data_IF_972692379220
#
_entry.id   IF_972692379220
#
_cell.length_a   1.000
_cell.length_b   1.000
_cell.length_c   1.000
_cell.angle_alpha   90.00
_cell.angle_beta   90.00
_cell.angle_gamma   90.00
#
_symmetry.space_group_name_H-M   'P 1'
#
loop_
_entity.id
_entity.type
_entity.pdbx_description
1 polymer ?
#
# COMPACT_ATOMS: atom_id res chain seq x y z
N UNK A 1 30.92 -72.97 21.31
CA UNK A 1 29.52 -73.07 21.66
C UNK A 1 29.01 -72.27 22.11
N UNK A 2 29.31 -71.47 23.69
CA UNK A 2 28.42 -70.89 24.56
C UNK A 2 28.93 -69.46 23.60
N UNK A 3 29.66 -68.85 22.91
CA UNK A 3 29.42 -67.60 22.30
C UNK A 3 28.48 -67.40 21.29
N UNK A 4 27.57 -68.41 20.44
CA UNK A 4 26.25 -68.18 19.84
C UNK A 4 25.24 -68.58 20.44
N UNK A 5 25.16 -69.27 21.68
CA UNK A 5 23.79 -69.09 22.42
C UNK A 5 23.71 -67.83 23.25
N UNK A 6 24.86 -66.82 23.47
CA UNK A 6 24.57 -65.08 24.09
C UNK A 6 24.49 -64.54 22.65
N UNK A 7 24.42 -64.79 21.55
CA UNK A 7 24.37 -64.22 20.65
C UNK A 7 22.95 -64.19 19.94
N UNK A 8 23.00 -65.75 19.99
CA UNK A 8 20.99 -66.15 19.97
C UNK A 8 20.02 -65.48 21.00
N UNK A 9 20.41 -64.91 22.18
CA UNK A 9 19.58 -64.45 23.00
C UNK A 9 20.02 -63.03 23.42
N UNK A 10 20.93 -62.39 22.43
CA UNK A 10 21.14 -61.65 22.71
C UNK A 10 19.88 -60.60 21.10
N UNK A 11 20.14 -61.33 20.43
CA UNK A 11 19.25 -61.21 19.04
C UNK A 11 17.64 -62.24 19.29
N UNK A 12 16.89 -62.68 20.62
CA UNK A 12 16.15 -62.65 20.70
C UNK A 12 14.96 -61.71 21.86
N UNK A 13 16.61 -61.37 22.57
CA UNK A 13 15.93 -59.82 23.45
C UNK A 13 15.57 -58.89 22.73
N UNK A 14 16.54 -58.55 21.79
CA UNK A 14 16.09 -57.35 20.47
C UNK A 14 15.32 -57.51 19.89
N UNK A 15 14.62 -58.61 19.67
CA UNK A 15 13.55 -58.82 18.80
C UNK A 15 12.44 -58.61 20.18
N UNK A 16 12.26 -58.70 21.05
CA UNK A 16 11.42 -58.64 22.58
C UNK A 16 11.00 -56.62 22.33
N UNK A 17 11.95 -56.65 21.98
CA UNK A 17 11.88 -54.84 22.38
C UNK A 17 11.30 -54.01 21.08
N UNK A 18 11.07 -54.90 20.40
CA UNK A 18 10.40 -54.17 18.53
C UNK A 18 8.48 -54.75 19.14
N UNK A 19 8.45 -55.14 20.05
CA UNK A 19 6.75 -55.63 19.92
C UNK A 19 6.57 -54.63 20.90
N UNK A 20 6.94 -54.05 21.79
CA UNK A 20 6.04 -52.95 22.84
C UNK A 20 6.17 -51.43 21.45
N UNK A 21 5.25 -51.45 20.72
CA UNK A 21 5.08 -50.35 20.10
C UNK A 21 3.95 -49.89 21.13
N UNK A 22 4.53 -48.48 21.68
CA UNK A 22 3.53 -47.54 22.47
C UNK A 22 2.38 -47.27 21.49
N UNK A 23 0.90 -47.88 21.37
CA UNK A 23 -0.44 -47.01 21.43
C UNK A 23 -0.25 -45.34 21.05
N UNK A 24 0.13 -45.27 19.99
CA UNK A 24 -0.14 -43.75 19.43
C UNK A 24 -1.84 -43.23 19.55
N UNK A 25 -1.60 -42.84 20.76
CA UNK A 25 -2.87 -41.71 21.35
C UNK A 25 -3.45 -40.81 20.51
N UNK A 26 -4.35 -41.43 19.55
CA UNK A 26 -5.09 -40.22 18.98
C UNK A 26 -5.54 -39.41 19.61
N UNK A 27 -5.26 -37.96 19.81
CA UNK A 27 -5.26 -37.25 20.17
C UNK A 27 -6.19 -36.02 20.16
N UNK A 28 -6.82 -36.43 18.95
CA UNK A 28 -7.85 -35.81 17.93
C UNK A 28 -8.68 -36.55 18.29
N UNK A 29 -9.19 -37.23 19.02
CA UNK A 29 -10.72 -37.43 19.24
C UNK A 29 -11.83 -36.97 20.50
N UNK A 30 -12.93 -36.41 19.61
CA UNK A 30 -13.91 -36.23 21.23
C UNK A 30 -13.78 -37.22 22.27
N UNK A 31 -13.66 -36.52 23.28
CA UNK A 31 -13.79 -37.01 24.67
C UNK A 31 -15.12 -37.24 24.98
N UNK A 32 -16.22 -36.94 24.28
CA UNK A 32 -17.50 -36.79 24.43
C UNK A 32 -17.85 -37.16 22.79
N UNK A 33 -18.72 -38.04 22.36
CA UNK A 33 -18.95 -38.87 21.45
C UNK A 33 -20.46 -38.11 21.36
N UNK A 34 -21.07 -37.33 20.55
CA UNK A 34 -22.55 -37.39 20.95
C UNK A 34 -22.99 -37.49 18.95
N UNK A 35 -24.08 -39.03 18.89
CA UNK A 35 -24.39 -38.95 18.25
C UNK A 35 -25.89 -38.41 17.94
N UNK A 36 -26.11 -37.74 18.62
CA UNK A 36 -27.58 -36.48 18.04
C UNK A 36 -26.91 -35.26 17.67
N UNK A 37 -27.55 -34.70 16.54
CA UNK A 37 -27.22 -33.01 16.38
C UNK A 37 -28.11 -32.14 17.21
N UNK A 38 -27.18 -31.65 16.88
CA UNK A 38 -27.78 -30.09 17.91
C UNK A 38 -29.20 -30.00 17.33
N UNK A 39 -29.95 -28.95 18.03
CA UNK A 39 -30.85 -28.32 17.58
C UNK A 39 -30.78 -27.27 16.36
N UNK A 40 -31.95 -26.54 16.19
CA UNK A 40 -31.56 -25.95 14.75
C UNK A 40 -31.46 -24.51 15.39
N UNK A 41 -30.77 -23.76 14.36
CA UNK A 41 -30.85 -22.06 14.96
C UNK A 41 -32.32 -21.52 14.62
N UNK A 42 -32.87 -20.25 15.54
CA UNK A 42 -33.93 -19.90 15.04
C UNK A 42 -33.94 -18.27 15.43
N UNK A 43 -34.98 -17.56 14.90
CA UNK A 43 -35.10 -16.25 15.24
C UNK A 43 -34.15 -14.89 14.05
N UNK A 44 -34.14 -16.27 13.25
CA UNK A 44 -32.95 -15.94 12.00
C UNK A 44 -33.10 -14.38 11.43
N UNK A 45 -32.26 -13.22 11.90
CA UNK A 45 -32.68 -11.84 11.00
C UNK A 45 -31.73 -11.80 10.12
N UNK A 46 -32.03 -11.26 9.04
CA UNK A 46 -30.87 -11.07 7.91
C UNK A 46 -30.90 -9.35 7.73
N UNK A 47 -29.68 -8.36 7.62
CA UNK A 47 -29.62 -7.09 7.22
C UNK A 47 -28.76 -7.20 6.37
N UNK A 48 -29.05 -6.72 4.59
CA UNK A 48 -28.44 -6.03 3.79
C UNK A 48 -27.65 -5.37 3.66
N UNK A 49 -26.49 -5.36 3.08
CA UNK A 49 -25.66 -4.24 3.37
C UNK A 49 -24.56 -4.84 1.53
N UNK A 50 -23.46 -3.70 1.04
CA UNK A 50 -23.04 -3.65 0.36
C UNK A 50 -22.25 -4.62 -0.25
N UNK A 51 -22.34 -5.73 -0.48
CA UNK A 51 -21.51 -7.10 -1.76
C UNK A 51 -22.07 -8.14 -0.15
N UNK A 52 -22.91 -8.13 0.75
CA UNK A 52 -22.64 -8.96 1.80
C UNK A 52 -24.08 -9.08 2.58
N UNK A 53 -24.20 -9.70 3.58
CA UNK A 53 -25.07 -9.66 4.54
C UNK A 53 -24.96 -9.71 5.78
N UNK A 54 -25.28 -8.89 7.12
CA UNK A 54 -25.30 -9.46 8.39
C UNK A 54 -26.22 -10.88 9.16
N UNK A 55 -26.12 -11.87 9.69
CA UNK A 55 -27.21 -12.56 9.85
C UNK A 55 -27.15 -12.69 11.32
N UNK A 56 -28.10 -12.08 12.40
CA UNK A 56 -28.06 -12.51 13.65
C UNK A 56 -29.37 -13.61 13.80
N UNK A 57 -29.14 -14.53 14.93
CA UNK A 57 -29.96 -15.56 15.22
C UNK A 57 -29.81 -15.84 17.12
N UNK A 58 -30.57 -16.69 16.79
CA UNK A 58 -30.79 -17.72 18.37
C UNK A 58 -30.09 -18.79 18.46
N UNK A 59 -29.25 -19.21 18.99
CA UNK A 59 -28.73 -20.52 19.36
C UNK A 59 -29.43 -21.39 19.85
N UNK A 60 -29.52 -22.66 19.51
CA UNK A 60 -29.59 -23.93 20.23
C UNK A 60 -29.12 -23.93 21.80
N UNK A 61 -29.98 -24.22 22.37
CA UNK A 61 -29.53 -24.73 23.91
C UNK A 61 -28.52 -25.42 24.25
N UNK A 62 -28.12 -26.75 23.43
CA UNK A 62 -27.41 -27.81 22.97
C UNK A 62 -26.27 -27.55 24.15
N UNK A 63 -25.38 -28.04 25.10
CA UNK A 63 -24.27 -27.55 25.51
C UNK A 63 -23.14 -28.71 25.08
N UNK A 64 -23.42 -28.91 24.27
CA UNK A 64 -21.77 -29.40 22.90
C UNK A 64 -21.78 -28.53 21.80
N UNK A 65 -22.90 -27.40 21.84
CA UNK A 65 -22.69 -26.54 20.62
C UNK A 65 -21.44 -26.34 20.31
N UNK A 66 -21.02 -26.24 18.84
CA UNK A 66 -19.71 -26.16 18.76
C UNK A 66 -19.33 -24.51 17.98
N UNK A 67 -20.27 -25.13 16.68
CA UNK A 67 -20.47 -23.50 15.84
C UNK A 67 -21.76 -23.47 14.96
N UNK A 68 -21.71 -22.44 14.47
CA UNK A 68 -23.05 -22.47 13.74
C UNK A 68 -22.17 -21.82 11.83
N UNK A 69 -22.78 -22.35 11.36
CA UNK A 69 -22.47 -22.66 9.99
C UNK A 69 -23.46 -22.02 8.62
N UNK A 70 -22.96 -21.11 8.37
CA UNK A 70 -23.49 -21.11 6.68
C UNK A 70 -23.28 -20.89 5.33
N UNK A 71 -23.81 -21.61 4.87
CA UNK A 71 -23.31 -22.11 3.09
C UNK A 71 -24.60 -21.56 2.31
N UNK A 72 -23.77 -20.70 1.43
CA UNK A 72 -23.97 -20.26 0.81
C UNK A 72 -23.74 -20.06 -1.05
N UNK A 73 -24.54 -19.27 -1.58
CA UNK A 73 -23.10 -19.22 -3.52
C UNK A 73 -23.17 -17.74 -3.63
N UNK A 74 -21.96 -17.77 -3.80
CA UNK A 74 -21.91 -15.99 -4.18
C UNK A 74 -22.13 -15.67 -6.02
N UNK A 75 -22.49 -16.30 -6.85
CA UNK A 75 -22.40 -16.82 -7.83
C UNK A 75 -22.81 -18.36 -8.33
N UNK A 76 -23.63 -18.23 -9.79
CA UNK A 76 -23.72 -20.08 -9.62
C UNK A 76 -22.47 -20.84 -9.93
N UNK A 77 -22.55 -21.52 -8.69
CA UNK A 77 -22.02 -23.05 -9.04
C UNK A 77 -20.90 -22.22 -8.06
N UNK A 78 -20.59 -21.34 -7.39
CA UNK A 78 -19.30 -20.85 -6.72
C UNK A 78 -20.04 -20.46 -4.99
N UNK A 79 -19.76 -22.11 -4.35
CA UNK A 79 -20.31 -22.26 -2.92
C UNK A 79 -19.28 -21.87 -2.04
N UNK A 80 -19.95 -20.65 -1.03
CA UNK A 80 -19.02 -20.55 0.03
C UNK A 80 -19.46 -20.62 1.21
N UNK A 81 -18.59 -20.94 2.27
CA UNK A 81 -19.06 -21.70 3.59
C UNK A 81 -17.99 -20.51 4.98
N UNK A 82 -18.82 -20.06 5.94
CA UNK A 82 -18.49 -19.25 7.03
C UNK A 82 -18.90 -20.11 8.09
N UNK A 83 -18.24 -20.01 9.22
CA UNK A 83 -18.17 -20.34 10.73
C UNK A 83 -18.11 -19.58 11.58
N UNK A 84 -18.71 -19.65 12.48
CA UNK A 84 -19.58 -18.33 13.58
C UNK A 84 -19.24 -19.40 15.25
N UNK A 85 -18.47 -19.33 16.30
CA UNK A 85 -18.40 -20.07 17.11
C UNK A 85 -19.67 -19.69 17.89
N UNK A 86 -19.81 -20.91 18.65
CA UNK A 86 -20.92 -20.59 20.07
C UNK A 86 -21.12 -19.56 21.17
N UNK A 87 -20.06 -18.60 21.02
CA UNK A 87 -19.89 -17.76 21.79
C UNK A 87 -20.53 -16.24 20.73
N UNK A 88 -20.61 -16.36 19.77
CA UNK A 88 -21.77 -14.91 19.39
C UNK A 88 -23.03 -16.37 18.19
N UNK A 89 -23.55 -14.94 18.12
CA UNK A 89 -24.91 -15.10 17.60
C UNK A 89 -25.51 -14.36 16.58
N UNK A 90 -24.09 -13.99 15.96
CA UNK A 90 -24.12 -13.14 14.44
C UNK A 90 -23.11 -14.09 13.10
N UNK A 91 -23.30 -13.52 12.09
CA UNK A 91 -22.25 -14.00 11.52
C UNK A 91 -22.42 -13.73 10.08
N UNK A 92 -21.32 -13.14 9.08
CA UNK A 92 -21.58 -12.09 8.32
C UNK A 92 -21.15 -12.95 6.80
N UNK A 93 -22.01 -12.88 6.03
CA UNK A 93 -21.54 -13.63 4.50
C UNK A 93 -21.09 -12.55 3.56
N UNK A 94 -20.32 -13.19 2.81
CA UNK A 94 -19.76 -12.08 1.95
C UNK A 94 -19.16 -12.41 0.41
N UNK A 95 -19.30 -11.64 -0.64
CA UNK A 95 -18.35 -12.15 -1.98
C UNK A 95 -19.51 -11.81 -2.98
N UNK A 96 -20.92 -11.62 -2.13
CA UNK A 96 -22.11 -11.40 -3.69
C UNK A 96 -21.05 -9.90 -4.69
N UNK A 97 -21.68 -10.79 -5.64
CA UNK A 97 -20.98 -10.02 -7.41
C UNK A 97 -22.72 -9.14 -7.27
N UNK A 98 -23.28 -9.52 -7.20
CA UNK A 98 -24.47 -8.43 -7.82
C UNK A 98 -25.63 -8.80 -6.38
N UNK A 99 -26.28 -7.92 -6.63
CA UNK A 99 -28.14 -7.41 -5.78
C UNK A 99 -29.22 -8.38 -5.91
N UNK A 100 -28.91 -9.40 -6.29
CA UNK A 100 -29.76 -10.40 -6.27
C UNK A 100 -30.07 -11.10 -5.18
N UNK A 101 -31.78 -12.47 -5.49
CA UNK A 101 -31.44 -12.94 -3.95
C UNK A 101 -30.99 -13.99 -3.66
N UNK A 102 -30.06 -14.13 -2.66
CA UNK A 102 -28.99 -15.55 -2.55
C UNK A 102 -29.86 -16.20 -0.76
N UNK A 103 -30.25 -17.60 -1.36
CA UNK A 103 -30.28 -18.38 -0.43
C UNK A 103 -29.24 -18.49 0.62
N UNK A 104 -29.09 -18.49 1.86
CA UNK A 104 -28.29 -18.72 2.54
C UNK A 104 -28.82 -20.16 3.65
N UNK A 105 -28.07 -20.99 4.04
CA UNK A 105 -28.51 -22.75 4.83
C UNK A 105 -27.71 -21.94 6.30
N UNK A 106 -28.31 -22.26 7.05
CA UNK A 106 -27.24 -22.06 8.47
C UNK A 106 -27.65 -23.11 8.88
N UNK A 107 -26.50 -24.18 9.65
CA UNK A 107 -26.61 -25.12 10.50
C UNK A 107 -25.98 -25.17 11.92
N UNK A 108 -26.26 -25.41 13.03
CA UNK A 108 -25.73 -25.64 13.95
C UNK A 108 -24.94 -27.09 13.90
N UNK A 109 -23.78 -27.26 14.56
CA UNK A 109 -22.68 -27.92 14.45
C UNK A 109 -22.29 -28.36 15.88
N UNK A 110 -22.29 -29.53 16.82
CA UNK A 110 -22.01 -29.78 17.87
C UNK A 110 -20.39 -30.45 17.62
N UNK A 111 -19.96 -30.47 19.26
CA UNK A 111 -18.29 -30.79 18.99
C UNK A 111 -17.95 -32.19 18.64
N UNK A 112 -19.24 -33.10 18.27
CA UNK A 112 -18.99 -34.40 17.69
C UNK A 112 -18.87 -34.10 15.91
N UNK A 113 -19.27 -32.97 15.51
CA UNK A 113 -19.44 -32.98 14.15
C UNK A 113 -20.46 -33.48 13.48
N UNK A 114 -21.52 -33.53 14.55
CA UNK A 114 -23.08 -33.37 14.01
C UNK A 114 -23.69 -32.39 13.53
N UNK A 115 -24.57 -32.32 12.61
CA UNK A 115 -25.10 -31.06 11.54
C UNK A 115 -26.67 -31.63 11.94
N UNK A 116 -26.85 -30.00 12.68
CA UNK A 116 -28.71 -30.54 12.32
C UNK A 116 -28.76 -29.89 10.83
N UNK A 117 -30.50 -30.06 10.65
CA UNK A 117 -31.02 -30.02 10.04
C UNK A 117 -30.97 -28.44 9.42
N UNK A 118 -31.04 -27.69 8.32
CA UNK A 118 -30.78 -26.52 7.88
C UNK A 118 -32.18 -25.67 7.96
N UNK A 119 -31.70 -24.29 8.44
CA UNK A 119 -32.80 -22.68 8.27
C UNK A 119 -32.27 -22.16 7.25
N UNK A 120 -32.84 -22.08 6.48
CA UNK A 120 -32.91 -21.01 5.35
C UNK A 120 -33.46 -19.73 4.80
N UNK A 121 -32.65 -18.90 4.73
CA UNK A 121 -33.10 -17.30 5.24
C UNK A 121 -32.99 -16.83 3.51
N UNK A 122 -33.42 -15.82 3.58
CA UNK A 122 -32.74 -15.14 1.71
C UNK A 122 -32.18 -13.29 1.86
N UNK A 123 -31.23 -13.28 1.11
CA UNK A 123 -29.82 -11.83 1.64
C UNK A 123 -30.24 -11.70 0.46
N UNK A 124 -30.56 -10.24 0.21
CA UNK A 124 -30.43 -9.31 -1.17
C UNK A 124 -29.69 -8.36 -0.82
N UNK A 125 -28.43 -9.08 -1.08
CA UNK A 125 -27.14 -7.69 -0.80
C UNK A 125 -27.37 -6.55 -1.74
N UNK A 126 -26.77 -5.55 -1.14
CA UNK A 126 -26.64 -3.95 -1.89
C UNK A 126 -25.97 -3.96 -2.25
N UNK A 127 -25.66 -3.27 -3.72
CA UNK A 127 -24.75 -2.53 -4.85
C UNK A 127 -22.96 -3.03 -4.55
N UNK A 128 -22.59 -3.75 -4.79
CA UNK A 128 -21.23 -4.47 -3.88
C UNK A 128 -20.26 -3.22 -4.78
N UNK A 129 -19.30 -2.82 -3.72
CA UNK A 129 -18.33 -2.12 -3.05
C UNK A 129 -17.28 -2.00 -4.27
N UNK A 130 -17.04 -2.68 -4.99
CA UNK A 130 -15.87 -2.64 -6.38
C UNK A 130 -17.57 -1.58 -7.61
N UNK A 131 -18.28 -2.20 -7.88
CA UNK A 131 -18.85 -1.64 -8.52
C UNK A 131 -19.57 0.20 -8.39
N UNK A 132 -19.49 0.27 -7.02
CA UNK A 132 -20.04 1.62 -6.36
C UNK A 132 -18.39 2.87 -6.52
N UNK A 133 -16.97 2.04 -6.16
CA UNK A 133 -15.80 2.56 -6.79
C UNK A 133 -15.82 2.56 -8.43
N UNK A 134 -16.15 1.65 -9.38
CA UNK A 134 -16.23 1.31 -10.56
C UNK A 134 -17.54 3.06 -11.74
N UNK A 135 -18.44 3.25 -10.57
CA UNK A 135 -19.02 4.39 -11.03
C UNK A 135 -18.54 5.92 -10.80
N UNK A 136 -17.85 5.91 -9.89
CA UNK A 136 -16.94 7.06 -9.40
C UNK A 136 -15.70 7.44 -9.67
N UNK A 137 -15.05 6.33 -11.34
CA UNK A 137 -13.82 5.89 -11.30
C UNK A 137 -13.48 6.89 -12.52
N UNK A 138 -12.92 8.46 -11.89
CA UNK A 138 -11.91 9.04 -13.00
C UNK A 138 -10.21 9.24 -13.37
N UNK A 139 -10.15 9.00 -14.51
CA UNK A 139 -9.02 9.42 -14.96
C UNK A 139 -8.66 10.31 -15.68
N UNK A 140 -7.58 11.08 -15.39
CA UNK A 140 -7.14 12.08 -15.41
C UNK A 140 -5.92 11.81 -16.14
N UNK A 141 -4.97 12.62 -17.49
CA UNK A 141 -4.25 12.54 -18.00
C UNK A 141 -3.21 13.37 -17.35
N UNK A 142 -1.90 13.29 -17.11
CA UNK A 142 -0.70 13.69 -16.67
C UNK A 142 0.63 13.58 -16.69
N UNK A 143 1.88 14.39 -16.23
CA UNK A 143 2.84 13.65 -16.58
C UNK A 143 3.58 12.39 -16.68
N UNK A 144 3.95 11.78 -17.84
CA UNK A 144 4.51 10.85 -17.76
C UNK A 144 3.48 9.68 -17.01
N UNK A 145 2.22 9.68 -17.31
CA UNK A 145 1.12 8.88 -17.25
C UNK A 145 -0.24 9.40 -17.00
N UNK A 146 -1.30 8.85 -16.60
CA UNK A 146 -2.42 9.13 -15.52
C UNK A 146 -2.54 9.23 -14.14
N UNK A 147 -3.29 9.58 -13.77
CA UNK A 147 -3.88 9.76 -12.12
C UNK A 147 -5.27 9.10 -12.10
N UNK A 148 -5.48 7.98 -11.21
CA UNK A 148 -6.71 7.69 -10.71
C UNK A 148 -7.17 8.36 -9.61
N UNK A 149 -8.63 7.94 -9.33
CA UNK A 149 -9.29 8.49 -8.29
C UNK A 149 -10.95 7.73 -8.60
N UNK A 150 -10.96 6.92 -7.03
CA UNK A 150 -12.42 6.48 -6.66
C UNK A 150 -12.92 6.72 -5.74
N UNK A 151 -14.29 6.75 -4.92
CA UNK A 151 -14.48 6.52 -3.88
C UNK A 151 -14.54 4.78 -3.26
N UNK A 152 -14.51 4.52 -2.32
CA UNK A 152 -14.81 3.09 -1.57
C UNK A 152 -15.07 3.48 -0.11
N UNK A 153 -16.25 3.92 0.35
CA UNK A 153 -16.65 4.48 1.75
C UNK A 153 -16.76 3.32 2.05
N UNK A 154 -17.37 1.95 1.59
CA UNK A 154 -17.42 1.17 2.41
C UNK A 154 -15.63 0.45 2.92
N UNK A 155 -14.53 1.08 2.50
CA UNK A 155 -13.31 0.88 2.86
C UNK A 155 -13.13 -0.83 2.02
N UNK A 156 -13.21 -1.40 1.30
CA UNK A 156 -13.32 -2.92 0.70
C UNK A 156 -12.00 -3.02 0.35
N UNK A 157 -11.67 -3.75 0.66
CA UNK A 157 -10.14 -4.34 -0.45
C UNK A 157 -10.18 -3.85 -1.90
N UNK A 158 -9.94 -3.44 -2.55
CA UNK A 158 -10.16 -2.93 -3.79
C UNK A 158 -9.24 -3.14 -4.67
N UNK A 159 -9.45 -3.65 -6.02
CA UNK A 159 -8.44 -3.37 -7.08
C UNK A 159 -8.47 -2.77 -8.17
N UNK A 160 -7.71 -1.59 -8.88
CA UNK A 160 -7.85 -1.27 -9.98
C UNK A 160 -6.99 -1.60 -10.64
N UNK A 161 -7.66 -1.93 -11.74
CA UNK A 161 -6.51 -3.05 -12.83
C UNK A 161 -6.40 -1.75 -14.23
N UNK A 162 -5.62 -0.71 -14.69
CA UNK A 162 -5.13 -0.34 -15.36
C UNK A 162 -4.87 -1.35 -16.98
N UNK A 163 -5.38 -1.04 -18.48
CA UNK A 163 -4.68 -2.22 -19.12
C UNK A 163 -4.63 -0.71 -20.68
N UNK A 164 -3.90 -1.08 -21.32
CA UNK A 164 -3.73 -0.20 -22.64
C UNK A 164 -3.35 -1.15 -24.11
N UNK A 165 -4.25 -0.55 -25.26
CA UNK A 165 -4.31 -1.05 -26.62
C UNK A 165 -2.85 -0.18 -27.05
N UNK A 166 -1.75 -0.92 -27.20
CA UNK A 166 -0.45 -0.43 -27.56
C UNK A 166 0.01 -0.86 -29.18
N UNK A 167 -0.97 -1.32 -29.77
CA UNK A 167 -0.49 -1.95 -30.63
C UNK A 167 -1.77 -1.09 -31.96
N UNK A 168 -2.61 -0.67 -31.05
CA UNK A 168 -4.36 -0.35 -32.06
C UNK A 168 -4.90 -1.50 -32.31
N UNK A 169 -4.65 -2.76 -31.60
CA UNK A 169 -5.27 -3.79 -32.16
C UNK A 169 -6.68 -4.22 -31.40
N UNK A 170 -6.86 -3.51 -30.54
CA UNK A 170 -8.01 -4.10 -29.42
C UNK A 170 -6.88 -5.34 -28.30
N UNK A 171 -6.38 -5.27 -28.25
CA UNK A 171 -5.39 -6.25 -27.62
C UNK A 171 -4.35 -5.01 -26.38
N UNK A 172 -5.42 -5.80 -24.97
CA UNK A 172 -5.49 -4.67 -23.89
C UNK A 172 -4.48 -5.22 -23.07
N UNK A 173 -3.50 -4.74 -22.64
CA UNK A 173 -1.79 -5.42 -22.26
C UNK A 173 -1.48 -4.41 -20.49
N UNK A 174 -1.07 -5.38 -19.95
CA UNK A 174 -0.37 -4.27 -18.88
C UNK A 174 1.20 -4.26 -18.78
N UNK A 175 1.62 -3.30 -19.53
CA UNK A 175 3.42 -2.87 -19.85
C UNK A 175 4.23 -2.48 -18.18
N UNK A 176 5.41 -2.38 -18.20
CA UNK A 176 5.67 -2.50 -17.23
C UNK A 176 5.58 -0.91 -16.76
N UNK A 177 5.37 -0.54 -15.45
CA UNK A 177 5.16 1.07 -14.99
C UNK A 177 3.35 0.95 -15.09
N UNK A 178 2.63 -0.24 -15.70
CA UNK A 178 1.01 0.19 -15.41
C UNK A 178 0.45 -0.89 -14.27
N UNK A 179 0.88 -0.79 -13.23
CA UNK A 179 0.75 -1.83 -12.00
C UNK A 179 -1.02 -1.59 -11.23
N UNK A 180 -1.42 -2.76 -10.72
CA UNK A 180 -2.33 -2.52 -10.24
C UNK A 180 -2.40 -1.34 -8.86
N UNK A 181 -3.74 -1.26 -8.97
CA UNK A 181 -3.63 -0.43 -7.41
C UNK A 181 -4.38 -1.03 -6.79
N UNK A 182 -3.76 -1.74 -5.59
CA UNK A 182 -4.53 -1.94 -4.12
C UNK A 182 -4.95 -1.03 -3.70
N UNK A 183 -6.29 -0.94 -2.92
CA UNK A 183 -6.48 -0.22 -1.66
C UNK A 183 -7.61 -0.50 -1.06
N UNK A 184 -7.68 -0.43 0.17
CA UNK A 184 -8.74 -0.31 0.97
C UNK A 184 -9.62 1.19 1.73
N UNK A 185 -8.37 2.50 1.14
CA UNK A 185 -8.57 3.74 1.71
C UNK A 185 -10.03 4.03 1.21
N UNK A 186 -10.32 5.35 1.82
CA UNK A 186 -12.05 5.59 1.84
C UNK A 186 -11.64 6.36 0.66
N UNK A 187 -11.01 7.56 0.18
CA UNK A 187 -11.26 7.98 -1.27
C UNK A 187 -9.44 7.19 -1.64
N UNK A 188 -9.76 6.89 -3.01
CA UNK A 188 -8.52 5.86 -3.70
C UNK A 188 -7.78 6.73 -4.46
N UNK A 189 -6.68 7.21 -4.59
CA UNK A 189 -6.10 8.26 -5.41
C UNK A 189 -4.64 6.98 -5.67
N UNK A 190 -4.15 7.43 -6.93
CA UNK A 190 -3.20 6.54 -7.49
C UNK A 190 -2.54 7.58 -8.73
N UNK A 191 -1.45 7.33 -9.13
CA UNK A 191 -0.29 7.61 -10.20
C UNK A 191 -0.10 6.38 -10.70
N UNK A 192 -0.27 6.41 -12.21
CA UNK A 192 -0.04 5.47 -13.20
C UNK A 192 1.08 6.00 -13.96
N UNK A 193 2.52 5.75 -14.05
CA UNK A 193 4.01 6.72 -15.03
C UNK A 193 4.01 5.47 -15.56
N UNK A 194 5.40 5.84 -16.55
CA UNK A 194 5.85 5.25 -17.59
C UNK A 194 5.28 5.24 -18.90
N UNK A 195 3.64 5.73 -18.90
CA UNK A 195 3.33 5.87 -20.41
C UNK A 195 4.04 7.14 -21.00
N UNK A 196 4.22 6.71 -22.40
CA UNK A 196 4.67 7.76 -23.29
C UNK A 196 3.79 9.33 -23.52
N UNK A 197 3.84 10.55 -24.06
CA UNK A 197 3.13 11.34 -24.76
C UNK A 197 2.37 11.26 -25.88
N UNK A 198 1.91 10.06 -26.43
CA UNK A 198 1.21 9.33 -27.86
C UNK A 198 -0.22 9.25 -26.69
N UNK A 199 -0.89 9.48 -27.93
CA UNK A 199 -2.77 9.27 -27.76
C UNK A 199 -2.92 7.99 -27.61
N UNK A 200 -3.27 6.92 -26.28
CA UNK A 200 -3.55 5.82 -26.72
C UNK A 200 -5.18 5.48 -25.95
N UNK A 201 -5.80 3.82 -26.62
CA UNK A 201 -7.10 3.64 -25.72
C UNK A 201 -6.45 2.93 -24.35
N UNK A 202 -6.77 3.17 -23.15
CA UNK A 202 -6.88 2.46 -21.78
C UNK A 202 -8.17 2.00 -21.79
N UNK A 203 -8.06 1.04 -21.01
CA UNK A 203 -9.22 0.05 -20.13
C UNK A 203 -8.73 -0.22 -18.53
N UNK A 204 -10.16 0.18 -17.88
CA UNK A 204 -9.72 0.09 -16.19
C UNK A 204 -11.02 -0.75 -16.17
N UNK A 205 -10.81 -1.56 -15.29
CA UNK A 205 -11.90 -2.45 -14.08
C UNK A 205 -11.42 -2.66 -12.70
N UNK A 206 -12.62 -2.67 -11.78
CA UNK A 206 -12.90 -2.61 -10.48
C UNK A 206 -12.79 -3.95 -10.24
N UNK A 207 -12.01 -4.78 -9.61
CA UNK A 207 -12.23 -5.77 -8.88
C UNK A 207 -12.21 -5.80 -7.41
N UNK A 208 -12.69 -6.73 -7.08
CA UNK A 208 -13.06 -7.02 -5.58
C UNK A 208 -11.16 -7.84 -4.94
N UNK A 209 -11.67 -8.88 -3.79
CA UNK A 209 -10.97 -9.54 -3.23
C UNK A 209 -11.66 -11.26 -3.51
N UNK A 210 -12.90 -11.55 -3.94
CA UNK A 210 -13.33 -12.44 -4.46
C UNK A 210 -13.41 -12.47 -5.95
N UNK A 211 -12.86 -11.84 -6.65
CA UNK A 211 -12.61 -11.97 -8.18
C UNK A 211 -13.89 -11.24 -9.08
N UNK A 212 -15.01 -11.11 -8.08
CA UNK A 212 -15.60 -10.33 -8.78
C UNK A 212 -15.53 -8.71 -9.49
N UNK A 213 -15.52 -8.61 -10.81
CA UNK A 213 -15.33 -7.30 -11.91
C UNK A 213 -16.21 -6.71 -12.20
N UNK A 214 -16.05 -5.49 -12.35
CA UNK A 214 -17.22 -4.38 -13.07
C UNK A 214 -16.75 -4.66 -14.55
N UNK A 215 -17.67 -4.01 -15.33
CA UNK A 215 -17.48 -3.37 -16.63
C UNK A 215 -15.96 -3.15 -16.41
N UNK A 216 -15.73 -2.75 -18.43
CA UNK A 216 -14.36 -1.72 -18.73
C UNK A 216 -14.84 -0.56 -18.93
N UNK A 217 -14.08 0.08 -18.25
CA UNK A 217 -14.01 1.72 -18.62
C UNK A 217 -13.07 1.82 -19.64
N UNK A 218 -13.30 2.54 -21.20
CA UNK A 218 -12.33 2.33 -21.92
C UNK A 218 -12.42 4.18 -22.16
N UNK A 219 -10.91 4.91 -22.55
CA UNK A 219 -11.07 6.24 -22.27
C UNK A 219 -9.84 6.58 -23.29
N UNK A 220 -9.69 7.35 -24.42
CA UNK A 220 -8.29 7.65 -25.09
C UNK A 220 -7.77 8.75 -23.84
N UNK A 221 -6.60 8.23 -23.61
CA UNK A 221 -5.63 9.77 -23.24
C UNK A 221 -4.49 9.83 -23.78
N UNK A 222 -3.99 11.02 -23.65
CA UNK A 222 -2.07 11.60 -24.17
C UNK A 222 -1.63 11.58 -22.82
N UNK A 223 -0.96 11.11 -22.47
CA UNK A 223 -0.06 11.73 -21.00
C UNK A 223 0.64 12.59 -21.39
N UNK A 224 1.22 13.74 -20.67
CA UNK A 224 1.71 14.81 -20.96
C UNK A 224 3.73 14.39 -20.79
N UNK A 225 3.98 14.78 -22.12
CA UNK A 225 5.35 14.72 -21.97
C UNK A 225 6.40 14.86 -20.60
N UNK A 226 7.10 13.96 -20.03
CA UNK A 226 8.24 13.96 -18.45
C UNK A 226 8.92 13.64 -19.15
N UNK A 227 10.69 14.50 -18.53
CA UNK A 227 11.65 13.56 -18.64
C UNK A 227 12.23 14.21 -17.78
N UNK A 228 13.47 13.49 -17.07
CA UNK A 228 14.21 13.99 -15.94
C UNK A 228 15.08 15.24 -16.71
N UNK A 229 14.97 16.34 -15.91
CA UNK A 229 16.05 17.54 -16.19
C UNK A 229 17.58 17.03 -15.84
N UNK A 230 17.90 17.46 -17.01
CA UNK A 230 19.87 16.95 -17.20
C UNK A 230 20.02 18.00 -16.17
N UNK A 231 21.22 17.32 -15.09
CA UNK A 231 21.62 18.13 -14.27
C UNK A 231 23.07 19.12 -14.36
N UNK A 232 23.79 18.39 -15.80
CA UNK A 232 24.85 19.64 -16.76
C UNK A 232 24.42 20.50 -16.63
N UNK A 233 22.72 21.49 -16.54
CA UNK A 233 22.48 22.65 -16.70
C UNK A 233 22.37 23.57 -15.18
N UNK A 234 22.62 22.33 -13.87
CA UNK A 234 22.48 23.36 -13.02
C UNK A 234 23.52 23.52 -12.34
N UNK A 235 23.55 24.85 -11.59
CA UNK A 235 24.47 25.04 -10.68
C UNK A 235 24.20 26.01 -9.54
N UNK A 236 25.29 26.26 -8.36
CA UNK A 236 24.44 26.76 -7.15
C UNK A 236 24.36 28.46 -7.33
N UNK A 237 23.05 28.84 -7.03
CA UNK A 237 22.59 30.26 -6.91
C UNK A 237 22.37 30.70 -5.69
N UNK A 238 23.74 30.31 -4.79
CA UNK A 238 23.74 30.92 -3.26
C UNK A 238 23.48 32.40 -3.44
N UNK A 239 22.26 32.85 -2.83
CA UNK A 239 21.44 34.61 -2.41
C UNK A 239 21.99 34.22 -0.76
N UNK A 240 21.96 35.77 -0.49
CA UNK A 240 21.66 35.93 0.73
C UNK A 240 21.24 35.45 1.89
N UNK A 241 21.06 35.07 3.10
CA UNK A 241 20.56 34.14 4.00
C UNK A 241 20.30 33.10 3.32
N UNK A 242 20.86 31.73 2.88
CA UNK A 242 20.65 30.96 2.47
C UNK A 242 21.78 30.43 3.69
N UNK A 243 21.46 29.19 3.79
CA UNK A 243 22.23 28.15 4.45
C UNK A 243 23.62 28.11 4.48
N UNK A 244 24.14 28.65 5.61
CA UNK A 244 25.70 28.27 5.72
C UNK A 244 26.13 26.76 5.89
N UNK A 245 27.43 26.09 4.46
CA UNK A 245 27.32 24.84 4.81
C UNK A 245 28.30 24.23 5.99
N UNK A 246 28.06 23.32 6.67
CA UNK A 246 28.58 22.74 7.76
C UNK A 246 30.58 22.62 7.48
N UNK A 247 30.78 22.41 6.50
CA UNK A 247 31.95 21.88 5.61
C UNK A 247 31.67 22.24 4.30
N UNK A 248 32.92 22.54 3.75
CA UNK A 248 33.32 23.61 2.52
C UNK A 248 32.92 22.53 1.44
N UNK A 249 32.96 21.34 1.70
CA UNK A 249 33.25 19.80 0.79
C UNK A 249 31.02 19.26 0.86
N UNK A 250 30.67 19.72 1.78
CA UNK A 250 29.21 19.38 1.94
C UNK A 250 28.55 20.74 1.42
N UNK A 251 28.33 21.15 0.55
CA UNK A 251 27.90 21.98 -0.40
C UNK A 251 26.66 21.23 -1.13
N UNK A 252 25.50 22.48 -1.88
CA UNK A 252 24.82 22.60 -2.73
C UNK A 252 25.01 21.43 -4.15
N UNK A 253 26.73 21.80 -4.49
CA UNK A 253 26.96 20.58 -5.71
C UNK A 253 26.93 19.11 -5.36
N UNK A 254 26.73 18.60 -4.24
CA UNK A 254 26.17 17.62 -3.59
C UNK A 254 24.86 16.98 -3.86
N UNK A 255 24.03 17.46 -3.63
CA UNK A 255 22.40 17.46 -4.62
C UNK A 255 22.08 16.78 -5.56
N UNK A 256 22.79 17.48 -6.89
CA UNK A 256 23.37 17.17 -8.10
C UNK A 256 24.49 16.81 -8.64
N UNK A 257 24.83 15.71 -8.08
CA UNK A 257 26.17 15.29 -8.70
C UNK A 257 25.99 13.95 -9.18
N UNK A 258 24.58 13.34 -8.55
CA UNK A 258 24.00 12.18 -9.46
C UNK A 258 24.60 11.19 -8.15
N UNK A 259 25.08 11.29 -6.96
CA UNK A 259 25.06 10.70 -5.92
C UNK A 259 24.10 9.92 -5.55
N UNK A 260 22.93 9.08 -5.91
CA UNK A 260 21.88 9.11 -4.89
C UNK A 260 21.89 8.48 -3.18
N UNK A 261 22.94 7.78 -3.01
CA UNK A 261 23.42 7.10 -1.68
C UNK A 261 24.60 7.33 -1.10
N UNK A 262 24.98 8.59 -1.29
CA UNK A 262 26.17 9.24 -0.80
C UNK A 262 26.39 9.30 0.49
N UNK A 263 27.19 8.40 0.95
CA UNK A 263 27.79 8.45 2.28
C UNK A 263 28.89 9.75 2.31
N UNK A 264 28.61 9.91 4.06
CA UNK A 264 29.81 10.85 3.96
C UNK A 264 31.15 10.81 3.26
N UNK A 265 31.07 11.91 3.09
CA UNK A 265 30.99 13.49 3.19
C UNK A 265 30.15 13.62 1.57
N UNK A 266 29.21 12.65 0.74
CA UNK A 266 28.66 13.33 -0.20
C UNK A 266 27.35 13.71 0.29
N UNK A 267 27.10 14.20 0.52
CA UNK A 267 25.73 15.37 0.45
C UNK A 267 25.59 16.64 0.84
N UNK A 268 25.11 17.16 0.89
CA UNK A 268 24.88 18.46 1.11
C UNK A 268 24.11 18.60 2.80
N UNK A 269 25.17 19.62 3.50
CA UNK A 269 24.74 19.58 5.13
C UNK A 269 25.20 20.82 5.49
N UNK A 270 24.37 21.02 6.30
CA UNK A 270 24.27 22.95 6.69
C UNK A 270 24.38 22.77 8.42
N UNK A 271 25.24 24.09 9.03
CA UNK A 271 25.29 23.93 10.02
C UNK A 271 24.40 23.84 11.02
N UNK A 272 24.83 22.72 11.97
CA UNK A 272 23.96 22.50 12.92
C UNK A 272 23.25 23.11 14.12
N UNK A 273 23.06 24.29 14.75
CA UNK A 273 22.91 25.84 15.12
C UNK A 273 22.46 26.53 14.80
N UNK A 274 21.52 26.14 14.04
CA UNK A 274 20.25 26.57 12.99
C UNK A 274 19.46 27.07 13.91
N UNK A 275 18.80 28.94 14.06
CA UNK A 275 17.87 28.77 15.36
C UNK A 275 16.85 28.79 14.09
N UNK A 276 17.18 28.79 12.87
CA UNK A 276 15.31 29.22 11.80
C UNK A 276 15.11 28.35 10.83
N UNK A 277 14.21 28.28 9.83
CA UNK A 277 14.78 27.43 8.75
C UNK A 277 15.09 27.93 7.88
N UNK A 278 16.54 27.07 7.48
CA UNK A 278 17.19 27.21 6.39
C UNK A 278 16.58 27.05 4.83
N UNK A 279 17.21 27.51 3.88
CA UNK A 279 17.56 27.16 2.67
C UNK A 279 18.45 27.42 1.49
N UNK A 280 18.41 26.75 0.63
CA UNK A 280 19.58 26.47 -0.42
C UNK A 280 18.65 26.97 -1.50
N UNK A 281 19.76 27.38 -2.61
CA UNK A 281 18.99 28.10 -3.85
C UNK A 281 19.43 27.39 -5.19
N UNK A 282 18.95 27.35 -5.89
CA UNK A 282 19.80 26.04 -7.54
C UNK A 282 19.05 26.80 -8.51
N UNK A 283 20.10 27.10 -9.57
CA UNK A 283 19.40 27.87 -10.93
C UNK A 283 19.73 26.17 -11.49
N UNK A 284 18.57 25.63 -12.46
CA UNK A 284 18.29 24.86 -13.30
C UNK A 284 19.18 25.08 -14.50
N UNK A 285 19.28 26.29 -14.96
CA UNK A 285 19.99 26.87 -15.64
C UNK A 285 18.64 27.02 -17.25
N UNK A 286 17.87 26.91 -17.50
CA UNK A 286 16.35 26.97 -18.08
C UNK A 286 15.18 26.83 -17.16
N UNK A 287 13.84 28.02 -18.11
CA UNK A 287 12.67 27.70 -17.40
C UNK A 287 12.42 26.07 -17.70
N UNK A 288 11.54 25.33 -16.62
CA UNK A 288 10.58 24.17 -17.24
C UNK A 288 9.29 24.49 -16.22
N UNK A 289 8.46 23.70 -16.86
CA UNK A 289 7.42 23.16 -16.12
C UNK A 289 7.62 21.86 -15.41
N UNK A 290 7.39 21.86 -14.09
CA UNK A 290 8.07 20.46 -13.29
C UNK A 290 6.44 19.84 -12.87
N UNK A 291 6.63 18.74 -13.06
CA UNK A 291 5.68 17.67 -12.73
C UNK A 291 6.16 17.21 -11.44
N UNK A 292 7.27 16.58 -10.95
CA UNK A 292 7.38 16.33 -9.59
C UNK A 292 8.87 16.23 -9.27
N UNK A 293 9.45 15.51 -8.27
CA UNK A 293 10.68 15.52 -7.92
C UNK A 293 11.36 14.05 -6.85
N UNK A 294 11.89 13.97 -6.60
CA UNK A 294 12.68 12.97 -5.77
C UNK A 294 13.64 13.33 -4.52
N UNK A 295 13.77 13.36 -3.83
CA UNK A 295 14.86 13.87 -2.77
C UNK A 295 15.28 12.56 -1.90
N UNK A 296 16.09 12.26 -2.33
CA UNK A 296 16.90 11.29 -1.41
C UNK A 296 17.80 11.72 -0.73
N UNK A 297 17.42 11.04 0.44
CA UNK A 297 17.93 11.41 2.12
C UNK A 297 19.40 10.98 2.01
N UNK A 298 20.20 11.44 3.27
CA UNK A 298 21.60 11.38 3.69
C UNK A 298 21.70 10.30 4.35
N UNK A 299 22.52 8.91 4.07
CA UNK A 299 22.82 7.84 4.98
C UNK A 299 23.44 7.91 6.01
N UNK A 300 22.97 8.29 7.15
CA UNK A 300 23.37 7.93 8.62
C UNK A 300 24.43 7.27 9.35
N UNK A 301 25.60 7.68 9.91
CA UNK A 301 25.80 6.74 10.50
C UNK A 301 24.73 5.34 11.46
N UNK A 302 24.93 4.30 11.36
CA UNK A 302 23.98 3.12 11.51
C UNK A 302 23.12 2.66 10.85
N UNK A 303 23.05 3.09 9.30
CA UNK A 303 22.52 2.49 7.90
C UNK A 303 21.01 3.01 8.02
N UNK A 304 20.94 4.71 8.57
CA UNK A 304 19.48 5.12 9.28
C UNK A 304 19.04 6.92 8.25
N UNK A 305 18.02 6.85 7.76
CA UNK A 305 17.66 8.07 7.27
C UNK A 305 16.63 8.54 7.65
N UNK A 306 15.76 7.97 8.76
CA UNK A 306 15.10 9.35 9.68
C UNK A 306 15.75 9.35 10.76
N UNK A 307 16.61 10.70 10.64
CA UNK A 307 17.21 10.89 11.74
C UNK A 307 18.33 12.10 11.35
N UNK A 308 18.21 12.79 12.45
CA UNK A 308 19.26 14.11 12.31
C UNK A 308 18.72 15.33 11.16
N UNK A 309 19.34 15.54 10.28
CA UNK A 309 19.36 16.72 9.39
C UNK A 309 18.18 16.48 7.84
N UNK A 310 17.84 15.32 7.89
CA UNK A 310 17.34 14.89 6.59
C UNK A 310 16.02 15.15 6.92
N UNK A 311 15.42 15.53 5.81
CA UNK A 311 13.93 16.85 5.92
C UNK A 311 13.06 16.18 6.38
N UNK A 312 12.35 16.54 6.90
CA UNK A 312 11.20 16.11 7.51
C UNK A 312 9.60 16.66 6.68
N UNK A 313 9.74 18.36 7.27
CA UNK A 313 8.66 18.93 6.81
C UNK A 313 9.62 20.30 6.01
N UNK A 314 9.54 20.28 4.48
CA UNK A 314 10.01 21.26 3.81
C UNK A 314 8.79 22.01 2.74
N UNK A 315 9.88 23.30 2.14
CA UNK A 315 8.77 23.67 1.34
C UNK A 315 9.63 23.78 0.28
N UNK A 316 9.23 23.72 -1.38
CA UNK A 316 9.45 23.61 -2.86
C UNK A 316 9.19 25.62 -3.09
N UNK A 317 10.14 25.45 -3.67
CA UNK A 317 10.30 27.45 -3.96
C UNK A 317 10.72 27.75 -5.42
N UNK A 318 9.40 28.55 -6.51
CA UNK A 318 10.11 28.43 -8.12
C UNK A 318 10.25 30.46 -7.95
N UNK A 319 11.47 30.27 -9.02
CA UNK A 319 11.10 31.92 -9.32
C UNK A 319 11.76 31.95 -10.54
N UNK A 320 12.26 32.96 -11.45
CA UNK A 320 12.36 33.33 -12.77
C UNK A 320 13.37 35.03 -12.78
N UNK A 321 13.26 35.20 -11.54
CA UNK A 321 14.13 36.39 -11.39
C UNK A 321 13.98 36.72 -10.10
N UNK A 322 14.56 36.02 -9.06
CA UNK A 322 14.50 35.96 -7.80
C UNK A 322 15.40 37.14 -6.97
N UNK A 323 14.58 37.79 -5.83
CA UNK A 323 15.17 39.02 -5.55
C UNK A 323 16.64 38.67 -4.92
N UNK A 324 17.90 39.32 -5.86
CA UNK A 324 19.20 39.11 -5.30
C UNK A 324 19.80 39.12 -3.57
N UNK A 325 19.27 40.10 -3.30
CA UNK A 325 18.71 40.29 -2.02
C UNK A 325 18.73 38.75 -1.04
N UNK A 326 18.07 37.94 -1.88
CA UNK A 326 18.02 36.61 -1.10
C UNK A 326 16.32 36.68 -0.37
N UNK A 327 15.95 37.61 -0.42
CA UNK A 327 14.24 37.76 0.82
C UNK A 327 13.22 36.68 0.07
N UNK A 328 12.88 36.10 1.00
CA UNK A 328 12.11 34.85 0.31
C UNK A 328 10.44 35.90 -0.02
N UNK A 329 10.10 36.57 -0.69
CA UNK A 329 9.28 37.36 -0.78
C UNK A 329 8.39 37.24 -2.30
N UNK A 330 7.82 38.18 -3.18
CA UNK A 330 6.88 38.26 -4.16
C UNK A 330 7.80 37.67 -5.41
N UNK A 331 9.03 37.87 -4.90
CA UNK A 331 9.71 37.23 -6.45
C UNK A 331 9.57 36.04 -6.07
N UNK A 332 9.19 35.33 -5.52
CA UNK A 332 8.89 33.82 -5.60
C UNK A 332 8.03 33.11 -5.35
N UNK A 333 7.34 32.21 -5.77
CA UNK A 333 6.41 31.40 -5.62
C UNK A 333 6.83 30.13 -4.82
N UNK A 334 5.67 29.68 -4.25
CA UNK A 334 5.81 28.47 -3.45
C UNK A 334 4.75 27.14 -4.09
N UNK A 335 5.52 26.50 -4.32
CA UNK A 335 5.15 25.17 -5.29
C UNK A 335 4.51 24.16 -4.66
N UNK A 336 5.35 23.94 -3.60
CA UNK A 336 4.74 22.88 -2.85
C UNK A 336 4.75 22.71 -1.27
N UNK A 337 4.18 22.22 -0.14
CA UNK A 337 4.69 21.53 1.04
C UNK A 337 4.52 20.38 1.40
N UNK A 338 6.01 20.09 1.74
CA UNK A 338 5.96 18.50 2.01
C UNK A 338 6.16 18.31 3.20
N UNK A 339 5.67 16.65 3.21
CA UNK A 339 5.88 16.17 5.05
C UNK A 339 5.74 14.56 4.52
N UNK A 340 6.89 14.52 5.42
CA UNK A 340 7.62 12.56 4.64
C UNK A 340 7.04 11.78 5.98
N UNK A 341 6.41 10.90 5.78
CA UNK A 341 6.00 9.98 6.86
C UNK A 341 6.30 8.62 6.94
N UNK A 342 7.03 8.09 7.66
CA UNK A 342 7.60 6.70 7.78
C UNK A 342 6.51 5.71 7.48
N UNK A 343 6.56 5.07 6.31
CA UNK A 343 5.51 3.87 5.74
C UNK A 343 5.19 2.53 7.02
N UNK A 344 6.29 2.61 7.98
CA UNK A 344 5.81 1.72 8.86
C UNK A 344 4.82 3.03 10.20
N UNK A 345 4.74 3.75 10.17
CA UNK A 345 3.97 4.44 11.45
C UNK A 345 5.00 4.42 12.82
N UNK A 346 6.55 3.42 12.46
CA UNK A 346 7.16 3.52 14.00
C UNK A 346 7.70 4.46 14.48
N UNK A 347 7.81 4.62 15.80
CA UNK A 347 8.53 6.12 16.01
C UNK A 347 9.65 6.68 16.32
N UNK A 348 10.18 8.12 16.24
CA UNK A 348 11.81 7.78 16.20
C UNK A 348 12.45 7.00 17.03
N UNK A 349 13.73 6.92 15.91
CA UNK A 349 14.52 6.23 16.21
C UNK A 349 14.62 4.12 15.77
N UNK A 350 13.54 4.24 15.29
CA UNK A 350 13.10 2.71 14.86
C UNK A 350 12.86 2.89 13.39
N UNK A 351 13.56 2.08 12.53
CA UNK A 351 13.40 1.78 10.93
C UNK A 351 12.97 0.43 10.25
N UNK A 352 12.27 0.46 10.08
CA UNK A 352 11.65 -1.25 9.65
C UNK A 352 12.34 -1.26 8.07
N UNK A 353 12.19 -2.34 7.24
CA UNK A 353 13.01 -2.44 6.29
C UNK A 353 11.63 -1.71 5.06
N UNK A 354 10.76 -1.52 5.95
CA UNK A 354 9.81 -0.41 4.27
C UNK A 354 10.22 0.78 4.63
N UNK A 355 10.56 0.82 5.76
CA UNK A 355 11.18 2.81 5.82
C UNK A 355 12.47 2.88 5.27
N UNK A 356 13.53 2.42 5.52
CA UNK A 356 14.76 1.92 5.03
C UNK A 356 14.52 1.68 3.28
N UNK A 357 13.73 1.08 2.53
CA UNK A 357 13.57 1.21 1.13
C UNK A 357 12.71 2.10 0.72
N UNK A 358 11.88 2.72 1.59
CA UNK A 358 11.61 3.91 0.94
C UNK A 358 12.45 5.24 0.78
N UNK A 359 13.40 5.31 1.85
CA UNK A 359 14.09 6.15 1.83
C UNK A 359 14.75 6.38 0.97
N UNK A 360 15.65 4.79 0.82
CA UNK A 360 16.62 4.27 0.11
C UNK A 360 15.86 4.64 -1.74
N UNK A 361 15.60 4.49 -1.87
CA UNK A 361 14.57 4.67 -3.39
C UNK A 361 14.36 6.25 -3.60
N UNK A 362 14.03 7.00 -2.66
CA UNK A 362 14.14 8.39 -2.61
C UNK A 362 12.85 9.07 -2.32
N UNK A 363 12.28 9.91 -1.44
CA UNK A 363 10.85 10.40 -1.01
C UNK A 363 10.87 11.26 -2.21
N UNK A 364 9.43 10.74 -2.94
CA UNK A 364 8.76 11.59 -4.28
C UNK A 364 7.23 12.52 -3.68
N UNK A 365 7.61 13.31 -4.57
CA UNK A 365 6.46 14.59 -4.42
C UNK A 365 5.86 14.51 -6.08
N UNK A 366 4.79 14.55 -6.46
CA UNK A 366 4.32 15.76 -7.63
C UNK A 366 4.01 17.12 -7.31
N UNK A 367 4.30 17.78 -8.03
CA UNK A 367 3.75 19.22 -8.31
C UNK A 367 2.19 19.08 -8.58
N UNK A 368 1.35 20.21 -8.43
CA UNK A 368 0.19 20.74 -8.59
C UNK A 368 0.26 21.11 -10.15
N UNK A 369 -1.21 20.20 -10.86
CA UNK A 369 -1.18 20.79 -12.27
C UNK A 369 -1.04 22.11 -12.30
N UNK A 370 -0.89 22.50 -13.69
CA UNK A 370 -1.07 23.82 -14.20
C UNK A 370 0.20 24.68 -13.75
N UNK A 371 0.84 24.43 -13.13
CA UNK A 371 2.18 25.14 -12.96
C UNK A 371 2.88 25.76 -14.25
N UNK A 372 3.39 27.18 -13.72
CA UNK A 372 3.74 27.95 -14.87
C UNK A 372 5.44 27.28 -14.60
N UNK A 373 6.20 27.70 -16.18
CA UNK A 373 7.82 27.47 -16.09
C UNK A 373 8.33 28.16 -15.00
N UNK A 374 9.37 27.58 -14.19
CA UNK A 374 11.00 28.20 -13.59
C UNK A 374 11.81 27.92 -13.66
N UNK A 375 12.50 28.34 -13.89
CA UNK A 375 14.35 28.52 -13.74
C UNK A 375 15.02 28.19 -11.70
N UNK A 376 15.01 28.95 -11.53
CA UNK A 376 15.19 28.87 -10.07
C UNK A 376 14.55 28.37 -8.84
N UNK A 377 15.23 27.05 -8.10
CA UNK A 377 14.54 26.13 -7.13
C UNK A 377 15.24 27.06 -5.78
N UNK A 378 14.22 27.23 -4.31
CA UNK A 378 14.70 27.00 -3.42
C UNK A 378 13.76 26.01 -2.48
N UNK A 379 14.59 24.87 -1.97
CA UNK A 379 13.92 23.83 -0.99
C UNK A 379 14.64 24.49 0.40
N UNK A 380 13.23 24.58 1.12
CA UNK A 380 13.29 25.55 2.49
C UNK A 380 13.06 24.30 3.48
N UNK A 381 14.10 23.94 4.33
CA UNK A 381 13.81 23.24 5.49
C UNK A 381 12.79 23.88 6.66
N UNK A 382 11.99 23.20 6.89
CA UNK A 382 11.35 23.60 8.38
C UNK A 382 11.28 23.03 9.69
N UNK A 383 11.43 21.78 9.16
CA UNK A 383 11.80 21.01 10.58
C UNK A 383 12.02 19.63 9.81
N UNK A 384 13.64 19.11 10.58
CA UNK A 384 14.25 17.59 10.23
C UNK A 384 14.02 16.59 11.02
N UNK A 385 14.40 15.72 10.90
CA UNK A 385 13.93 14.03 12.12
C UNK A 385 14.35 14.25 13.11
N UNK A 386 15.33 15.15 13.84
CA UNK A 386 15.60 15.85 15.03
C UNK A 386 15.08 17.13 15.99
N UNK A 387 13.90 18.03 15.02
CA UNK A 387 13.44 18.40 15.27
C UNK A 387 13.96 20.18 15.39
N UNK A 388 15.08 19.87 14.63
CA UNK A 388 15.78 21.50 14.43
C UNK A 388 15.44 21.41 12.84
N UNK A 389 16.29 22.81 12.23
CA UNK A 389 16.16 23.49 11.18
C UNK A 389 17.34 23.46 10.03
N UNK A 390 18.76 22.71 10.54
CA UNK A 390 19.66 21.92 9.87
C UNK A 390 19.32 21.21 8.55
N UNK A 391 20.01 20.96 7.58
CA UNK A 391 19.91 19.84 6.29
C UNK A 391 20.56 19.38 5.87
N UNK A 392 20.14 18.02 5.59
CA UNK A 392 20.72 16.78 5.04
C UNK A 392 20.38 16.59 4.17
N UNK A 393 21.21 16.29 2.50
CA UNK A 393 20.55 15.72 1.82
C UNK A 393 21.57 15.03 0.78
N UNK A 394 21.64 13.97 0.14
CA UNK A 394 21.91 13.61 -0.37
C UNK A 394 22.14 13.49 -2.02
N UNK A 395 20.92 13.63 -2.91
CA UNK A 395 20.18 14.27 -3.98
C UNK A 395 18.54 15.08 -4.13
N UNK A 396 19.22 15.49 -5.11
CA UNK A 396 17.65 16.30 -5.81
C UNK A 396 17.46 16.16 -7.06
N UNK A 397 16.22 15.46 -7.35
CA UNK A 397 16.34 15.02 -9.14
C UNK A 397 14.83 15.74 -9.30
N UNK A 398 14.63 16.42 -10.65
CA UNK A 398 13.34 16.64 -10.88
C UNK A 398 13.13 16.49 -11.85
N UNK A 399 11.63 16.63 -12.53
CA UNK A 399 11.16 15.76 -13.79
C UNK A 399 10.50 16.95 -14.48
N UNK A 400 9.94 16.99 -15.52
CA UNK A 400 8.94 17.94 -16.14
C UNK A 400 9.11 17.85 -17.84
N UNK A 401 8.74 19.14 -18.29
CA UNK A 401 9.35 19.39 -19.52
C UNK A 401 9.66 20.75 -20.07
#
# INVERSE_FOLDING_TARGET
>A
METMKLRAAFWIGLLAIIITGCKQETLNKPTITNNNPPGVVTNVQVQNENGKASLTYTLPGDNDLFYVKAVYETSPGKTREVIASRYTNTLTVDGFGDTLAHVIKLYAVNSSEKVSAPVSVTANPLTPPYLLAYRSLKITATFGGFNIACDNLTQDNLVIVPMVDTANNSLYVQPKGMDNVYSNSISIKAAVRGQPAIERKYAFFVRDRFLNKSDTLFLNLTPFYEEQFSKSDWSVYKLPGDATNLYSYTDVTKIFDGNFTGGWPNCLFTVESAGSPQMVTIDLGKQRVFSRFILNPFIEIGNVYYVRGNLRDFEIWGSNSPNVNGALDASWTKLLTCNIVKPSGSPSGTETAADYKYAHDGWGFDFPAGLSAYRYIRIRSLRNWTGSYFMSISEFTMFGK
#
